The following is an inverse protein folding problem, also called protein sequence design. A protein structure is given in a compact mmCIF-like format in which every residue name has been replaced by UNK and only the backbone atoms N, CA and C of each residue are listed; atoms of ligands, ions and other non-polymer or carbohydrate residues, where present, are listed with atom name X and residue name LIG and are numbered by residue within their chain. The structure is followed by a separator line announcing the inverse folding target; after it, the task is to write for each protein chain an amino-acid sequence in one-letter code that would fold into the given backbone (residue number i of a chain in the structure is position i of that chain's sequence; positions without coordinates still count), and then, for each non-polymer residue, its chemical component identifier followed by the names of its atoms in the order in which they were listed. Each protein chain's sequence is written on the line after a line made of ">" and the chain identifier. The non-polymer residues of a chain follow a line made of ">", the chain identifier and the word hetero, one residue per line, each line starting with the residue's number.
data_IF_118951835895
#
_entry.id   IF_118951835895
#
_cell.length_a   1.000
_cell.length_b   1.000
_cell.length_c   1.000
_cell.angle_alpha   90.00
_cell.angle_beta   90.00
_cell.angle_gamma   90.00
#
_symmetry.space_group_name_H-M   'P 1'
#
loop_
_entity.id
_entity.type
_entity.pdbx_description
1 polymer ?
#
# COMPACT_ATOMS: atom_id res chain seq x y z
N UNK A 1 21.56 -20.92 21.58
CA UNK A 1 22.20 -22.12 20.74
C UNK A 1 20.85 -21.36 19.22
N UNK A 2 21.30 -20.91 18.26
CA UNK A 2 20.71 -21.03 17.04
C UNK A 2 21.44 -22.66 16.38
N UNK A 3 19.86 -23.13 16.16
CA UNK A 3 19.59 -24.47 15.64
C UNK A 3 20.09 -23.41 13.99
N UNK A 4 21.37 -23.50 13.18
CA UNK A 4 21.08 -23.64 11.36
C UNK A 4 19.74 -24.83 11.17
N UNK A 5 18.59 -23.95 11.20
CA UNK A 5 17.55 -24.87 10.32
C UNK A 5 18.72 -24.54 8.76
N UNK A 6 18.70 -25.92 8.58
CA UNK A 6 19.24 -26.64 7.18
C UNK A 6 18.68 -26.10 6.08
N UNK A 7 19.00 -25.06 5.03
CA UNK A 7 18.42 -24.45 3.92
C UNK A 7 17.07 -25.15 3.26
N UNK A 8 17.20 -26.84 3.26
CA UNK A 8 16.14 -27.01 2.55
C UNK A 8 15.12 -27.37 3.60
N UNK A 9 14.56 -27.02 4.99
CA UNK A 9 14.07 -27.24 5.68
C UNK A 9 12.78 -25.33 5.27
N UNK A 10 13.74 -23.94 5.14
CA UNK A 10 12.90 -23.35 5.12
C UNK A 10 12.76 -22.79 4.01
N UNK A 11 12.96 -23.93 2.62
CA UNK A 11 12.40 -23.43 1.52
C UNK A 11 10.76 -24.37 1.41
N UNK A 12 10.92 -25.50 2.25
CA UNK A 12 10.01 -26.10 2.87
C UNK A 12 8.32 -25.87 3.33
N UNK A 13 9.12 -24.72 4.55
CA UNK A 13 8.12 -24.13 5.01
C UNK A 13 7.43 -22.72 4.21
N UNK A 14 8.38 -22.07 3.40
CA UNK A 14 8.29 -21.07 2.68
C UNK A 14 6.92 -21.37 1.74
N UNK A 15 6.82 -22.74 0.85
CA UNK A 15 6.22 -23.44 0.31
C UNK A 15 5.03 -23.78 0.72
N UNK A 16 4.69 -24.16 2.12
CA UNK A 16 4.06 -24.94 3.46
C UNK A 16 2.98 -23.50 3.28
N UNK A 17 3.84 -22.47 3.82
CA UNK A 17 3.01 -20.69 4.02
C UNK A 17 2.60 -20.18 2.82
N UNK A 18 2.96 -19.92 1.83
CA UNK A 18 2.64 -19.87 0.16
C UNK A 18 0.90 -21.37 -0.22
N UNK A 19 1.08 -22.12 0.06
CA UNK A 19 0.45 -22.78 -0.60
C UNK A 19 -1.36 -22.50 0.87
N UNK A 20 -0.78 -22.64 2.07
CA UNK A 20 -2.00 -22.07 2.75
C UNK A 20 -2.85 -20.94 2.36
N UNK A 21 -1.94 -19.78 2.06
CA UNK A 21 -2.01 -18.33 1.65
C UNK A 21 -2.93 -18.76 0.70
N UNK A 22 -2.59 -19.21 -0.52
CA UNK A 22 -3.20 -19.30 -1.65
C UNK A 22 -4.48 -20.16 -1.71
N UNK A 23 -4.50 -21.47 -0.93
CA UNK A 23 -5.59 -21.78 -0.71
C UNK A 23 -6.93 -21.14 -0.15
N UNK A 24 -6.75 -20.38 0.62
CA UNK A 24 -7.32 -19.04 1.50
C UNK A 24 -7.66 -18.48 -0.19
N UNK A 25 -7.04 -18.20 -0.68
CA UNK A 25 -7.52 -16.90 -1.66
C UNK A 25 -8.28 -17.65 -2.37
N UNK A 26 -8.21 -18.84 -2.86
CA UNK A 26 -9.09 -19.65 -3.97
C UNK A 26 -10.83 -21.02 -3.28
N UNK A 27 -10.86 -19.55 -2.15
CA UNK A 27 -11.90 -20.03 -1.38
C UNK A 27 -12.15 -21.41 -0.64
N UNK A 28 -10.75 -22.28 -0.46
CA UNK A 28 -10.83 -23.47 -0.12
C UNK A 28 -9.71 -23.57 1.62
N UNK A 29 -10.36 -24.22 2.37
CA UNK A 29 -9.90 -24.62 3.65
C UNK A 29 -8.74 -25.18 3.95
N UNK A 30 -7.40 -24.04 4.21
CA UNK A 30 -6.41 -24.37 4.05
C UNK A 30 -5.99 -25.32 5.70
N UNK A 31 -4.54 -25.96 5.82
CA UNK A 31 -4.28 -26.76 7.02
C UNK A 31 -4.85 -26.21 8.14
N UNK A 32 -4.74 -25.07 8.19
CA UNK A 32 -5.34 -24.14 9.28
C UNK A 32 -5.52 -22.31 8.61
N UNK A 33 -6.31 -21.56 9.61
CA UNK A 33 -6.58 -20.25 8.94
C UNK A 33 -4.86 -19.82 8.94
N UNK A 34 -4.69 -18.99 7.74
CA UNK A 34 -3.25 -18.14 7.61
C UNK A 34 -3.02 -16.94 8.61
N UNK A 35 -2.24 -16.35 8.85
CA UNK A 35 -2.03 -15.19 9.77
C UNK A 35 -1.31 -14.61 8.83
N UNK A 36 -1.82 -13.46 8.09
CA UNK A 36 -1.62 -12.38 7.25
C UNK A 36 -1.17 -10.80 7.69
N UNK A 37 -0.70 -10.40 8.40
CA UNK A 37 -0.74 -9.24 9.41
C UNK A 37 -0.35 -7.92 8.27
N UNK A 38 -0.56 -6.47 8.63
CA UNK A 38 0.33 -5.82 7.84
C UNK A 38 0.81 -5.01 9.11
N UNK A 39 2.06 -5.08 9.06
CA UNK A 39 3.39 -3.85 9.86
C UNK A 39 3.34 -3.02 9.72
N UNK A 40 3.40 -1.97 10.63
CA UNK A 40 3.59 -0.46 9.95
C UNK A 40 4.79 -0.27 10.62
N UNK A 41 5.59 0.62 11.83
CA UNK A 41 6.06 1.24 12.47
C UNK A 41 6.58 0.24 13.55
N UNK A 42 6.25 -0.51 13.64
CA UNK A 42 6.21 -1.65 14.86
C UNK A 42 7.59 -2.10 14.79
N UNK A 43 8.06 -2.59 13.58
CA UNK A 43 9.03 -3.50 13.52
C UNK A 43 10.24 -2.29 13.63
N UNK A 44 10.05 -0.94 13.81
CA UNK A 44 11.16 -0.09 14.40
C UNK A 44 11.31 -0.02 15.48
N UNK A 45 9.78 0.47 15.72
CA UNK A 45 9.61 1.48 17.32
C UNK A 45 9.47 0.78 18.26
N UNK A 46 9.48 -0.86 17.94
CA UNK A 46 9.56 -1.88 19.55
C UNK A 46 10.48 -3.20 19.38
N UNK A 47 11.70 -2.73 18.46
CA UNK A 47 12.81 -4.27 18.16
C UNK A 47 14.32 -3.09 18.37
N UNK A 48 14.18 -2.33 18.30
CA UNK A 48 15.23 -0.85 18.69
C UNK A 48 16.26 -0.51 17.22
N UNK A 49 15.40 -0.17 16.61
CA UNK A 49 15.39 0.64 14.84
C UNK A 49 14.56 1.78 15.12
N UNK A 50 15.13 2.83 14.74
CA UNK A 50 14.83 4.57 14.61
C UNK A 50 14.07 4.25 13.10
N UNK A 51 12.91 5.08 12.96
CA UNK A 51 12.08 5.33 11.93
C UNK A 51 12.97 5.89 11.28
N UNK A 52 13.29 6.64 11.45
CA UNK A 52 14.71 7.61 10.41
C UNK A 52 15.98 6.68 9.99
N UNK A 53 16.18 5.65 10.26
CA UNK A 53 17.53 4.65 10.18
C UNK A 53 16.78 3.66 9.28
N UNK A 54 15.39 3.09 9.58
CA UNK A 54 15.04 2.53 8.12
C UNK A 54 14.43 2.87 7.31
N UNK A 55 14.24 4.42 7.17
CA UNK A 55 13.57 5.55 6.17
C UNK A 55 15.36 5.73 5.44
N UNK A 56 16.17 5.56 6.09
CA UNK A 56 17.51 5.69 5.08
C UNK A 56 18.49 4.53 4.82
N UNK A 57 18.32 3.57 4.96
CA UNK A 57 18.58 2.02 4.84
C UNK A 57 17.55 0.62 5.64
N UNK A 58 17.08 0.22 4.32
CA UNK A 58 16.16 -0.77 5.07
C UNK A 58 17.10 -1.92 5.70
N UNK A 59 18.08 -2.15 6.08
CA UNK A 59 19.08 -3.21 5.96
C UNK A 59 18.98 -2.84 7.56
N UNK A 60 18.74 -1.85 8.29
CA UNK A 60 18.66 -1.53 9.44
C UNK A 60 17.73 -2.37 10.31
N UNK A 61 17.01 -2.89 9.57
CA UNK A 61 15.61 -3.63 9.55
C UNK A 61 16.14 -4.93 10.52
N UNK A 62 17.14 -5.35 9.23
CA UNK A 62 17.48 -6.92 9.63
C UNK A 62 17.54 -7.47 10.84
N UNK A 63 18.11 -6.92 12.26
CA UNK A 63 18.07 -6.95 13.29
C UNK A 63 16.89 -7.50 13.87
N UNK A 64 16.21 -6.47 13.65
CA UNK A 64 14.27 -6.40 14.00
C UNK A 64 13.81 -7.50 14.17
N UNK A 65 13.85 -7.35 12.78
CA UNK A 65 13.02 -8.33 12.02
C UNK A 65 13.46 -10.10 12.86
N UNK A 66 14.19 -9.93 13.04
CA UNK A 66 15.22 -11.24 13.36
C UNK A 66 14.45 -11.51 14.56
N UNK A 67 14.49 -10.43 15.81
CA UNK A 67 13.67 -10.64 17.40
C UNK A 67 12.28 -11.01 16.82
N UNK A 68 11.45 -9.70 15.80
CA UNK A 68 10.23 -10.00 15.71
C UNK A 68 9.74 -10.97 15.21
N UNK A 69 10.53 -12.09 14.38
CA UNK A 69 10.31 -13.56 14.21
C UNK A 69 10.04 -14.60 14.64
N UNK A 70 10.81 -14.72 15.98
CA UNK A 70 10.76 -15.18 17.15
C UNK A 70 9.36 -15.01 17.77
N UNK A 71 8.75 -13.66 18.20
CA UNK A 71 7.73 -13.62 18.82
C UNK A 71 6.40 -13.89 17.84
N UNK A 72 6.26 -13.38 16.52
CA UNK A 72 5.21 -13.44 15.81
C UNK A 72 5.79 -14.34 14.23
N UNK A 73 5.33 -15.12 13.93
CA UNK A 73 5.41 -16.09 12.41
C UNK A 73 4.43 -16.49 11.58
N UNK A 74 4.60 -15.32 10.97
CA UNK A 74 3.43 -14.72 9.40
C UNK A 74 3.62 -15.85 8.69
N UNK A 75 2.42 -16.20 7.95
CA UNK A 75 2.07 -17.19 6.93
C UNK A 75 2.67 -16.13 5.60
N UNK A 76 2.12 -14.94 5.55
CA UNK A 76 2.57 -14.15 4.45
C UNK A 76 3.17 -12.58 5.52
N UNK A 77 4.30 -12.89 5.18
CA UNK A 77 4.93 -11.55 5.73
C UNK A 77 4.89 -9.68 5.31
N UNK A 78 4.16 -8.91 5.64
CA UNK A 78 3.91 -7.73 5.01
C UNK A 78 5.26 -7.14 4.89
N UNK A 79 5.47 -6.80 3.45
CA UNK A 79 7.06 -6.23 2.94
C UNK A 79 7.57 -4.53 4.06
N UNK A 80 8.31 -4.42 4.87
CA UNK A 80 8.58 -3.19 5.11
C UNK A 80 8.11 -2.11 4.00
N UNK A 81 7.68 -1.38 4.59
CA UNK A 81 6.45 0.01 3.81
C UNK A 81 7.39 1.36 4.65
N UNK A 82 8.79 1.86 4.23
CA UNK A 82 9.28 3.24 4.90
C UNK A 82 9.70 3.84 3.63
N UNK A 83 9.53 5.06 3.56
CA UNK A 83 9.85 5.89 2.00
C UNK A 83 11.11 6.37 2.60
N UNK A 84 11.82 6.54 1.79
CA UNK A 84 13.40 6.80 0.65
C UNK A 84 13.78 8.10 1.55
N UNK A 85 14.36 8.09 2.48
CA UNK A 85 14.63 9.46 3.24
C UNK A 85 15.63 10.36 2.41
N UNK A 86 16.84 10.00 1.66
CA UNK A 86 17.81 10.30 1.36
C UNK A 86 17.00 11.17 -0.19
N UNK A 87 15.92 10.58 -0.50
CA UNK A 87 15.51 10.83 -1.83
C UNK A 87 14.47 12.29 -1.82
N UNK A 88 13.77 12.11 -0.68
CA UNK A 88 12.96 13.05 -0.26
C UNK A 88 13.84 14.18 0.10
N UNK A 89 14.60 14.27 0.48
CA UNK A 89 15.75 15.14 1.30
C UNK A 89 16.05 16.29 -0.13
N UNK A 90 16.66 15.47 -1.20
CA UNK A 90 16.71 15.96 -2.10
C UNK A 90 15.42 16.53 -3.00
N UNK A 91 14.74 16.21 -3.21
CA UNK A 91 13.62 16.08 -3.91
C UNK A 91 12.50 17.17 -2.73
N UNK A 92 12.65 17.64 -2.20
CA UNK A 92 12.09 18.10 -1.05
C UNK A 92 10.24 18.23 -0.89
N UNK A 93 9.37 17.43 -0.82
CA UNK A 93 8.52 17.19 -1.04
C UNK A 93 7.79 18.55 0.07
N UNK A 94 7.01 19.41 -0.62
CA UNK A 94 6.23 19.87 0.36
C UNK A 94 5.05 19.53 0.67
N UNK A 95 4.88 18.30 0.86
CA UNK A 95 3.11 17.82 1.04
C UNK A 95 3.36 16.51 2.23
N UNK A 96 4.89 16.33 2.61
CA UNK A 96 5.03 15.49 3.40
C UNK A 96 5.96 15.74 4.45
N UNK A 97 5.57 15.61 5.84
CA UNK A 97 6.35 15.47 6.97
C UNK A 97 7.03 14.22 7.25
N UNK A 98 8.23 14.61 7.88
CA UNK A 98 9.15 12.95 7.84
C UNK A 98 9.91 13.02 8.78
N UNK A 99 10.44 12.48 9.85
CA UNK A 99 12.07 12.17 10.49
C UNK A 99 13.27 12.85 9.48
N UNK A 100 13.68 14.14 10.17
CA UNK A 100 14.62 14.42 9.80
C UNK A 100 14.54 15.87 9.11
N UNK A 101 13.29 16.15 8.19
CA UNK A 101 12.65 17.22 7.98
C UNK A 101 11.85 17.82 8.68
N UNK A 102 11.49 17.07 10.00
CA UNK A 102 11.15 17.47 11.07
C UNK A 102 11.66 16.99 12.69
N UNK A 103 12.94 17.76 12.83
CA UNK A 103 13.89 17.05 13.84
C UNK A 103 12.88 17.65 15.28
N UNK A 104 12.18 18.46 15.47
CA UNK A 104 11.80 18.67 16.43
C UNK A 104 10.45 17.48 17.22
N UNK A 105 10.15 16.76 16.30
CA UNK A 105 9.65 15.67 16.96
C UNK A 105 9.72 14.32 16.60
N UNK A 106 11.33 14.38 16.67
CA UNK A 106 12.50 13.10 16.61
C UNK A 106 12.33 11.84 15.99
N UNK A 107 13.41 10.97 16.15
CA UNK A 107 13.81 10.23 14.92
C UNK A 107 12.93 9.10 14.79
N UNK A 108 11.80 8.81 15.41
CA UNK A 108 10.81 7.89 15.64
C UNK A 108 9.43 8.90 15.32
N UNK A 109 9.20 10.00 14.99
CA UNK A 109 8.13 10.57 14.26
C UNK A 109 7.78 9.54 13.29
N UNK A 110 6.63 9.53 13.00
CA UNK A 110 5.88 8.91 11.91
C UNK A 110 5.80 9.84 10.15
N UNK A 111 5.82 9.47 9.25
CA UNK A 111 5.76 10.54 7.96
C UNK A 111 4.16 10.72 8.30
N UNK A 112 4.00 11.97 7.58
CA UNK A 112 2.79 12.52 7.16
C UNK A 112 2.27 13.28 6.29
N UNK A 113 1.40 12.93 5.70
CA UNK A 113 1.27 13.24 4.54
C UNK A 113 0.37 14.79 4.59
N UNK A 114 0.64 15.56 4.20
CA UNK A 114 -0.48 16.98 4.03
C UNK A 114 -1.16 17.46 2.65
N UNK A 115 -2.52 17.21 2.92
CA UNK A 115 -3.55 17.22 1.47
C UNK A 115 -2.80 18.39 1.01
N UNK A 116 -2.74 18.78 -0.53
CA UNK A 116 -2.45 19.75 -1.35
C UNK A 116 -3.17 19.62 -2.98
N UNK A 117 -3.61 20.89 -2.77
CA UNK A 117 -4.23 21.10 -4.47
C UNK A 117 -3.33 21.08 -5.24
N UNK A 118 -3.58 20.44 -6.17
CA UNK A 118 -2.11 21.09 -7.17
C UNK A 118 -3.15 21.43 -8.95
N UNK A 119 -4.36 20.77 -8.92
CA UNK A 119 -4.97 21.23 -9.78
C UNK A 119 -6.22 22.06 -9.62
N UNK A 120 -6.46 23.29 -9.38
CA UNK A 120 -7.44 24.11 -9.48
C UNK A 120 -8.54 23.98 -10.62
N UNK A 121 -9.98 24.21 -9.74
CA UNK A 121 -10.87 24.71 -10.49
C UNK A 121 -10.71 24.98 -11.99
N UNK A 122 -10.41 26.01 -12.44
CA UNK A 122 -9.89 26.53 -13.30
C UNK A 122 -9.64 26.02 -14.77
N UNK A 123 -8.76 24.66 -14.19
CA UNK A 123 -7.35 24.50 -15.05
C UNK A 123 -8.19 22.74 -15.35
N UNK A 124 -9.39 22.55 -14.72
CA UNK A 124 -9.40 21.06 -15.52
C UNK A 124 -9.71 20.73 -17.28
N UNK A 125 -9.89 21.78 -17.97
CA UNK A 125 -9.38 21.79 -19.29
C UNK A 125 -8.57 21.66 -19.96
N UNK A 126 -6.97 22.55 -18.59
CA UNK A 126 -5.42 22.22 -19.34
C UNK A 126 -5.20 20.79 -19.07
N UNK A 127 -5.72 20.38 -18.23
CA UNK A 127 -5.09 19.03 -17.51
C UNK A 127 -5.85 17.82 -18.45
N UNK A 128 -7.22 17.59 -19.20
CA UNK A 128 -7.44 17.11 -20.04
C UNK A 128 -7.27 17.12 -21.04
N UNK A 129 -6.62 18.18 -21.47
CA UNK A 129 -5.99 18.62 -22.98
C UNK A 129 -4.93 17.71 -22.99
N UNK A 130 -3.80 17.89 -21.71
CA UNK A 130 -2.19 17.39 -22.14
C UNK A 130 -2.36 17.24 -20.69
N UNK A 131 -2.57 16.05 -19.97
CA UNK A 131 -2.48 15.53 -18.51
C UNK A 131 -0.90 15.24 -18.25
N UNK A 132 0.10 14.60 -19.51
CA UNK A 132 1.39 14.05 -19.09
C UNK A 132 2.26 15.86 -19.47
N UNK A 133 1.90 16.51 -19.95
CA UNK A 133 2.53 17.97 -19.87
C UNK A 133 1.76 18.52 -17.93
N UNK A 134 0.46 18.53 -17.81
CA UNK A 134 0.31 19.14 -17.05
C UNK A 134 1.41 18.48 -15.62
N UNK A 135 1.13 17.41 -15.75
CA UNK A 135 1.58 16.87 -14.25
C UNK A 135 3.06 17.03 -13.92
N UNK A 136 3.78 16.98 -15.64
CA UNK A 136 5.31 17.50 -15.29
C UNK A 136 5.35 18.87 -14.89
N UNK A 137 5.03 19.62 -15.94
CA UNK A 137 5.19 21.52 -15.38
C UNK A 137 4.63 22.24 -14.20
N UNK A 138 3.47 21.20 -13.81
CA UNK A 138 2.58 22.33 -12.57
C UNK A 138 2.48 21.20 -11.75
N UNK A 139 2.15 19.53 -11.77
CA UNK A 139 2.35 19.05 -9.92
C UNK A 139 3.49 18.61 -10.17
N UNK A 140 4.20 17.89 -10.28
CA UNK A 140 6.22 18.38 -9.95
C UNK A 140 6.55 19.22 -9.74
N UNK A 141 6.82 20.49 -10.59
CA UNK A 141 7.15 21.42 -9.95
C UNK A 141 6.87 22.13 -9.10
N UNK A 142 5.19 22.15 -8.47
CA UNK A 142 4.95 22.43 -7.58
C UNK A 142 4.82 21.79 -6.10
N UNK A 143 4.83 20.23 -6.73
CA UNK A 143 4.88 19.24 -5.09
C UNK A 143 6.11 18.92 -4.61
N UNK A 144 7.42 18.90 -5.40
CA UNK A 144 8.94 19.15 -5.07
C UNK A 144 9.86 20.03 -5.23
N UNK A 145 9.94 20.88 -4.02
CA UNK A 145 10.38 22.40 -4.42
C UNK A 145 11.95 22.46 -5.20
N UNK A 146 12.78 21.12 -5.26
CA UNK A 146 13.97 21.29 -6.14
C UNK A 146 13.74 20.86 -7.67
N UNK A 147 12.44 20.95 -7.93
CA UNK A 147 12.01 20.36 -9.34
C UNK A 147 10.91 22.11 -9.81
N UNK A 148 11.13 23.04 -9.26
CA UNK A 148 10.47 24.13 -9.72
C UNK A 148 10.71 24.07 -11.30
N UNK A 149 11.77 24.44 -11.63
CA UNK A 149 12.79 24.67 -12.85
C UNK A 149 11.41 23.60 -13.91
N UNK A 150 11.00 22.59 -13.67
CA UNK A 150 10.13 21.90 -14.62
C UNK A 150 9.08 22.57 -15.48
N UNK A 151 8.64 23.73 -14.78
CA UNK A 151 7.50 24.45 -15.13
C UNK A 151 8.26 25.32 -16.21
N UNK A 152 9.53 25.16 -16.89
CA UNK A 152 9.68 25.66 -17.69
C UNK A 152 10.40 24.37 -18.99
N UNK A 153 10.44 23.41 -18.67
CA UNK A 153 10.07 22.57 -19.78
C UNK A 153 9.08 22.06 -20.95
N UNK A 154 9.68 22.07 -21.75
CA UNK A 154 8.83 22.29 -23.12
C UNK A 154 9.09 21.40 -23.76
N UNK A 155 8.67 19.97 -23.91
CA UNK A 155 8.61 19.01 -24.86
C UNK A 155 8.87 19.21 -26.28
N UNK A 156 7.47 20.16 -26.21
CA UNK A 156 7.58 20.27 -28.11
C UNK A 156 8.87 20.93 -28.81
N UNK A 157 9.70 22.01 -27.96
CA UNK A 157 11.13 22.06 -28.30
C UNK A 157 11.52 21.55 -28.32
N UNK A 158 11.56 20.19 -27.87
CA UNK A 158 12.53 19.31 -28.03
C UNK A 158 12.63 18.17 -29.15
N UNK A 159 11.25 18.38 -29.95
CA UNK A 159 10.67 17.38 -31.17
C UNK A 159 10.66 18.60 -32.22
N UNK A 160 11.32 19.81 -32.48
CA UNK A 160 11.71 20.55 -33.40
C UNK A 160 12.68 19.54 -34.54
N UNK A 161 12.72 20.19 -35.99
CA UNK A 161 13.36 19.53 -36.71
C UNK A 161 15.01 19.76 -36.46
N UNK A 162 15.67 20.75 -35.53
CA UNK A 162 16.65 21.02 -35.10
C UNK A 162 16.93 20.74 -33.51
N UNK A 163 18.25 20.36 -33.39
CA UNK A 163 18.34 20.65 -32.04
C UNK A 163 18.84 21.40 -31.37
N UNK A 164 18.38 22.43 -31.55
CA UNK A 164 18.60 23.97 -30.89
C UNK A 164 17.57 24.25 -29.94
N UNK A 165 16.89 23.51 -29.88
CA UNK A 165 15.49 23.13 -29.04
C UNK A 165 16.10 22.98 -27.63
N UNK A 166 17.00 21.93 -27.25
CA UNK A 166 18.08 21.69 -26.55
C UNK A 166 19.12 22.58 -25.54
N UNK A 167 19.20 24.15 -26.06
CA UNK A 167 19.56 24.56 -25.34
C UNK A 167 18.61 25.57 -24.14
N UNK A 168 17.45 25.42 -24.16
CA UNK A 168 16.50 25.80 -22.83
C UNK A 168 17.02 24.78 -21.84
N UNK A 169 17.31 23.86 -22.54
CA UNK A 169 18.03 22.53 -21.23
C UNK A 169 18.91 23.36 -20.52
N UNK A 170 20.23 24.22 -20.87
CA UNK A 170 21.22 24.50 -20.02
C UNK A 170 20.09 26.15 -18.91
N UNK A 171 19.28 26.39 -19.10
CA UNK A 171 18.44 27.62 -18.45
C UNK A 171 19.19 26.91 -17.01
N UNK A 172 19.79 27.69 -15.61
CA UNK A 172 19.65 27.56 -14.80
C UNK A 172 18.87 26.98 -13.88
N UNK A 173 17.35 27.21 -13.59
CA UNK A 173 16.40 26.68 -12.89
C UNK A 173 16.18 25.06 -13.21
N UNK A 174 16.10 24.87 -15.04
CA UNK A 174 16.05 23.87 -15.20
C UNK A 174 16.66 22.58 -15.53
N UNK A 175 18.00 23.17 -15.46
CA UNK A 175 19.25 22.46 -15.49
C UNK A 175 19.33 21.56 -14.02
N UNK A 176 19.03 22.40 -12.87
CA UNK A 176 18.85 22.26 -11.41
C UNK A 176 17.73 20.83 -11.73
N UNK A 177 16.88 21.26 -11.92
CA UNK A 177 15.67 20.06 -11.74
C UNK A 177 16.37 18.68 -12.24
N UNK A 178 16.61 18.76 -13.49
CA UNK A 178 17.03 18.02 -14.23
C UNK A 178 17.98 17.00 -13.38
N UNK A 179 18.89 17.95 -12.80
CA UNK A 179 20.41 17.14 -12.16
C UNK A 179 19.48 16.47 -10.80
N UNK A 180 18.57 17.47 -10.39
CA UNK A 180 17.86 17.02 -8.83
C UNK A 180 17.25 15.45 -9.40
N UNK A 181 16.42 15.34 -10.27
CA UNK A 181 15.84 14.21 -10.74
C UNK A 181 16.47 13.09 -10.62
N UNK A 182 17.57 13.40 -11.39
CA UNK A 182 18.73 12.03 -11.70
C UNK A 182 19.18 11.76 -10.19
N UNK A 183 19.48 12.70 -9.08
CA UNK A 183 20.57 12.58 -7.70
C UNK A 183 19.21 11.81 -6.99
N UNK A 184 17.96 11.90 -7.12
CA UNK A 184 16.69 11.33 -6.53
C UNK A 184 16.92 10.07 -6.61
N UNK A 185 17.01 9.72 -8.06
CA UNK A 185 16.73 8.50 -8.94
C UNK A 185 17.90 7.60 -8.54
N UNK A 186 18.99 8.07 -8.24
CA UNK A 186 20.16 7.12 -8.03
C UNK A 186 20.20 6.79 -6.13
N UNK A 187 19.83 7.93 -5.44
CA UNK A 187 19.13 7.86 -4.03
C UNK A 187 18.26 6.82 -3.81
N UNK A 188 16.85 6.70 -4.46
CA UNK A 188 15.76 5.94 -4.41
C UNK A 188 16.53 4.86 -4.54
N UNK A 189 16.77 4.58 -6.15
CA UNK A 189 17.45 3.20 -6.16
C UNK A 189 18.53 2.63 -5.25
N UNK A 190 19.02 3.15 -4.47
CA UNK A 190 20.43 2.28 -3.52
C UNK A 190 18.85 1.92 -2.09
N UNK A 191 18.20 2.77 -2.11
CA UNK A 191 16.77 2.83 -1.14
C UNK A 191 16.52 0.92 -1.57
N UNK A 192 15.52 0.89 -2.63
CA UNK A 192 15.23 -0.10 -3.79
C UNK A 192 16.11 -0.90 -3.17
N UNK A 193 17.35 -1.40 -3.53
CA UNK A 193 18.10 -2.77 -3.16
C UNK A 193 18.22 -2.48 -1.64
N UNK A 194 18.07 -2.11 -0.88
CA UNK A 194 18.48 -2.37 0.44
C UNK A 194 16.98 -2.91 1.11
N UNK A 195 16.06 -2.63 0.23
CA UNK A 195 14.62 -3.12 0.57
C UNK A 195 14.31 -4.57 -0.12
N UNK A 196 14.79 -4.54 -1.76
CA UNK A 196 15.05 -6.49 -1.68
C UNK A 196 16.07 -6.81 -0.71
N UNK A 197 17.54 -6.73 -0.37
CA UNK A 197 18.24 -6.93 0.55
C UNK A 197 17.11 -7.74 1.93
N UNK A 198 16.23 -6.96 2.15
CA UNK A 198 15.49 -7.49 3.09
C UNK A 198 14.20 -8.12 2.87
N UNK A 199 13.64 -8.31 2.16
CA UNK A 199 12.35 -9.44 1.29
C UNK A 199 13.30 -10.50 1.06
N UNK A 200 14.73 -10.41 0.77
CA UNK A 200 15.50 -11.48 0.20
C UNK A 200 15.74 -12.32 1.64
N UNK A 201 16.12 -11.74 3.02
CA UNK A 201 16.65 -11.94 4.40
C UNK A 201 15.03 -12.91 4.46
N UNK A 202 13.81 -11.82 4.46
CA UNK A 202 12.72 -13.24 4.94
C UNK A 202 12.23 -14.44 4.32
N UNK A 203 12.86 -14.09 2.58
CA UNK A 203 12.82 -15.43 2.29
C UNK A 203 13.38 -16.43 2.18
N UNK A 204 14.98 -15.91 3.01
CA UNK A 204 15.75 -17.40 2.97
C UNK A 204 15.29 -17.65 4.62
N UNK A 205 14.70 -16.86 5.25
CA UNK A 205 14.08 -17.31 6.73
C UNK A 205 12.80 -18.03 6.45
N UNK A 206 12.24 -18.60 5.40
CA UNK A 206 11.20 -19.27 4.91
C UNK A 206 9.89 -18.33 5.10
N UNK A 207 10.01 -17.28 4.89
CA UNK A 207 8.67 -16.49 4.58
C UNK A 207 8.64 -15.84 3.55
N UNK A 208 7.11 -16.33 3.13
CA UNK A 208 6.93 -15.45 2.08
C UNK A 208 6.40 -14.07 2.30
N UNK A 209 6.69 -13.58 1.13
CA UNK A 209 6.42 -11.97 1.50
C UNK A 209 5.54 -11.08 0.65
N UNK A 210 4.63 -10.12 0.82
CA UNK A 210 3.52 -9.43 0.03
C UNK A 210 3.85 -8.03 0.24
N UNK A 211 3.28 -7.28 -0.70
CA UNK A 211 2.88 -5.06 -0.42
C UNK A 211 4.41 -5.27 -1.44
N UNK A 212 5.02 -5.72 -1.72
CA UNK A 212 6.05 -5.11 -2.45
C UNK A 212 6.01 -4.33 -3.43
N UNK A 213 5.12 -4.66 -3.83
CA UNK A 213 4.15 -3.48 -4.91
C UNK A 213 2.96 -3.14 -4.71
N UNK A 214 2.93 -1.69 -5.11
CA UNK A 214 1.26 -1.07 -4.03
C UNK A 214 0.93 -0.57 -5.44
N UNK A 215 -0.40 -0.37 -5.29
CA UNK A 215 -1.27 0.38 -6.68
C UNK A 215 -2.14 1.30 -5.78
N UNK A 216 -2.09 2.73 -6.17
CA UNK A 216 -3.60 3.22 -5.72
C UNK A 216 -4.65 3.18 -6.56
N UNK A 217 -5.85 2.95 -6.28
CA UNK A 217 -7.08 3.05 -6.97
C UNK A 217 -7.11 4.54 -7.41
N UNK A 218 -7.66 4.75 -9.27
CA UNK A 218 -7.45 5.91 -9.84
C UNK A 218 -8.31 6.81 -9.06
N UNK A 219 -9.46 7.28 -8.30
CA UNK A 219 -9.75 8.32 -7.79
C UNK A 219 -8.55 8.53 -6.47
N UNK A 220 -8.20 7.72 -5.61
CA UNK A 220 -7.53 8.48 -4.70
C UNK A 220 -6.27 8.55 -5.27
N UNK A 221 -5.47 7.73 -6.14
CA UNK A 221 -4.34 8.41 -6.63
C UNK A 221 -4.95 9.88 -7.34
N UNK A 222 -5.61 10.07 -8.13
CA UNK A 222 -6.12 11.83 -8.54
C UNK A 222 -6.35 12.49 -6.99
N UNK A 223 -7.27 11.69 -6.31
CA UNK A 223 -7.18 12.54 -5.02
C UNK A 223 -5.76 13.30 -4.34
N UNK A 224 -4.68 12.00 -4.03
CA UNK A 224 -3.70 12.25 -3.09
C UNK A 224 -2.32 13.06 -3.97
N UNK A 225 -2.73 12.90 -5.31
CA UNK A 225 -1.32 13.45 -6.13
C UNK A 225 -1.62 14.47 -6.94
N UNK A 226 -2.97 15.32 -7.22
CA UNK A 226 -3.22 16.37 -8.02
C UNK A 226 -4.66 16.67 -7.40
N UNK A 227 -5.80 16.61 -7.19
CA UNK A 227 -6.87 17.54 -7.30
C UNK A 227 -6.55 17.95 -5.36
N UNK A 228 -6.27 17.26 -4.66
CA UNK A 228 -6.52 16.94 -3.42
C UNK A 228 -7.79 16.46 -2.74
N UNK A 229 -7.64 15.83 -1.26
CA UNK A 229 -8.38 14.71 -1.12
C UNK A 229 -10.17 15.59 -1.06
N UNK A 230 -10.34 16.76 0.11
CA UNK A 230 -11.23 17.32 0.35
C UNK A 230 -11.91 17.76 -1.22
N UNK A 231 -11.29 18.67 -2.01
CA UNK A 231 -11.85 19.39 -3.43
C UNK A 231 -12.38 17.92 -4.07
N UNK A 232 -11.34 16.65 -4.49
CA UNK A 232 -12.36 15.49 -5.16
C UNK A 232 -13.25 14.82 -5.06
N UNK A 233 -13.31 14.78 -3.34
CA UNK A 233 -15.05 14.34 -2.71
C UNK A 233 -15.58 15.44 -2.77
N UNK A 234 -15.56 16.92 -2.87
CA UNK A 234 -16.48 17.99 -3.39
C UNK A 234 -16.92 18.02 -4.48
N UNK A 235 -16.12 17.38 -5.53
CA UNK A 235 -16.34 17.72 -6.89
C UNK A 235 -17.23 16.37 -7.38
N UNK A 236 -17.68 15.31 -6.53
CA UNK A 236 -18.44 14.41 -6.79
C UNK A 236 -19.89 15.41 -6.59
N UNK A 237 -20.13 16.36 -6.22
CA UNK A 237 -21.29 16.90 -6.22
C UNK A 237 -21.35 18.40 -7.06
N UNK A 238 -20.11 18.85 -7.27
CA UNK A 238 -20.05 20.15 -7.82
C UNK A 238 -20.43 19.90 -9.66
N UNK A 239 -19.31 19.07 -9.63
CA UNK A 239 -18.99 18.40 -11.54
C UNK A 239 -18.64 16.77 -11.82
N UNK A 240 -19.38 16.19 -11.42
CA UNK A 240 -19.20 14.16 -11.00
C UNK A 240 -18.68 13.92 -12.19
N UNK A 241 -19.10 14.30 -13.70
CA UNK A 241 -18.93 14.53 -15.13
C UNK A 241 -17.51 14.60 -14.86
N UNK A 242 -17.65 15.37 -15.00
CA UNK A 242 -15.85 16.02 -15.21
C UNK A 242 -14.50 15.38 -14.72
N UNK A 243 -14.69 15.36 -13.05
CA UNK A 243 -14.01 14.46 -12.30
C UNK A 243 -13.85 12.54 -12.81
N UNK A 244 -15.15 12.25 -13.53
CA UNK A 244 -14.93 11.01 -13.84
C UNK A 244 -14.00 10.99 -15.06
N UNK A 245 -14.08 11.83 -15.91
CA UNK A 245 -13.64 12.13 -17.09
C UNK A 245 -12.54 12.07 -16.98
N UNK A 246 -11.96 12.84 -16.08
CA UNK A 246 -9.71 13.15 -15.79
C UNK A 246 -9.89 12.16 -14.94
N UNK A 247 -10.79 11.39 -13.99
CA UNK A 247 -10.26 9.77 -13.30
C UNK A 247 -9.81 8.83 -14.46
N UNK A 248 -11.08 8.70 -15.09
CA UNK A 248 -11.05 7.63 -16.13
C UNK A 248 -9.50 7.25 -17.17
N UNK A 249 -9.58 8.69 -17.66
CA UNK A 249 -8.09 9.32 -18.32
C UNK A 249 -6.73 8.88 -17.93
N UNK A 250 -6.60 8.98 -16.66
CA UNK A 250 -5.78 8.74 -15.47
C UNK A 250 -5.66 7.22 -15.07
N UNK A 251 -7.18 6.39 -15.18
CA UNK A 251 -7.29 4.59 -15.17
C UNK A 251 -5.99 4.07 -15.92
N UNK A 252 -5.98 4.51 -17.40
CA UNK A 252 -5.50 3.94 -18.25
C UNK A 252 -4.20 3.60 -18.04
N UNK A 253 -3.51 4.78 -17.87
CA UNK A 253 -2.08 4.83 -17.56
C UNK A 253 -1.44 4.11 -16.13
N UNK A 254 -2.65 4.10 -15.22
CA UNK A 254 -1.93 4.32 -14.06
C UNK A 254 -2.14 1.83 -13.94
N UNK A 255 -2.77 1.78 -14.12
CA UNK A 255 -3.47 0.60 -14.55
C UNK A 255 -2.16 -0.43 -14.99
N UNK A 256 -1.82 0.16 -16.44
CA UNK A 256 -0.34 -0.63 -16.76
C UNK A 256 0.94 -0.34 -15.89
N UNK A 257 1.27 0.59 -15.40
CA UNK A 257 2.42 1.02 -14.63
C UNK A 257 2.25 0.28 -13.65
N UNK A 258 1.52 0.20 -13.05
CA UNK A 258 0.80 -0.69 -11.64
C UNK A 258 1.26 -2.37 -11.72
N UNK A 259 1.25 -2.75 -13.53
CA UNK A 259 0.84 -4.04 -13.75
C UNK A 259 2.66 -4.39 -14.07
N UNK A 260 3.35 -3.15 -14.50
CA UNK A 260 4.80 -3.16 -14.67
C UNK A 260 5.70 -3.16 -13.89
N UNK A 261 5.25 -2.53 -12.85
CA UNK A 261 5.74 -2.48 -11.24
C UNK A 261 5.82 -4.03 -10.74
N UNK A 262 4.29 -4.96 -10.81
CA UNK A 262 4.42 -6.06 -10.01
C UNK A 262 5.71 -7.21 -11.53
N UNK A 263 5.78 -7.14 -11.96
CA UNK A 263 6.62 -8.10 -13.31
C UNK A 263 7.92 -7.40 -12.92
N UNK A 264 8.69 -5.85 -12.89
CA UNK A 264 10.08 -5.52 -12.86
C UNK A 264 10.04 -5.68 -10.70
N UNK A 265 8.90 -6.42 -10.17
CA UNK A 265 9.44 -6.37 -8.56
C UNK A 265 9.34 -8.46 -8.62
N UNK A 266 9.15 -8.85 -9.44
CA UNK A 266 8.48 -10.48 -9.41
C UNK A 266 7.17 -10.57 -8.58
N UNK A 267 6.97 -9.40 -8.18
CA UNK A 267 5.67 -9.84 -7.16
C UNK A 267 3.96 -10.44 -7.55
N UNK A 268 3.49 -11.53 -7.21
CA UNK A 268 2.22 -11.80 -8.03
C UNK A 268 1.58 -11.69 -7.12
N UNK A 269 1.55 -10.90 -6.38
CA UNK A 269 0.70 -9.88 -5.57
C UNK A 269 0.56 -7.69 -5.42
N UNK A 270 -0.23 -7.41 -5.41
CA UNK A 270 0.31 -5.95 -5.21
C UNK A 270 -1.26 -5.41 -4.27
N UNK A 271 -0.64 -4.60 -3.32
CA UNK A 271 -1.49 -4.02 -2.21
C UNK A 271 -2.37 -2.97 -2.81
N UNK A 272 -3.45 -2.35 -2.62
CA UNK A 272 -4.28 -1.23 -2.96
C UNK A 272 -5.28 -0.72 -1.52
N UNK A 273 -4.42 0.14 -1.04
CA UNK A 273 -5.41 1.20 -0.33
C UNK A 273 -6.15 1.90 -0.59
N UNK A 274 -7.32 2.00 0.13
CA UNK A 274 -8.52 2.73 -0.20
C UNK A 274 -9.39 3.29 0.71
N UNK A 275 -8.88 4.35 0.98
CA UNK A 275 -8.92 5.09 1.92
C UNK A 275 -9.93 6.45 1.67
N UNK A 276 -10.19 6.77 0.18
CA UNK A 276 -11.29 7.86 -0.17
C UNK A 276 -12.56 7.29 -0.63
N UNK A 277 -12.96 5.59 -0.66
CA UNK A 277 -13.80 4.73 -0.69
C UNK A 277 -15.04 4.76 0.51
N UNK A 278 -14.53 5.37 1.85
CA UNK A 278 -15.38 5.49 2.94
C UNK A 278 -17.13 5.83 2.94
N UNK A 279 -17.45 5.30 3.82
CA UNK A 279 -18.67 5.08 4.12
C UNK A 279 -18.82 6.74 4.47
N UNK A 280 -18.14 7.45 5.33
CA UNK A 280 -18.35 8.88 5.51
C UNK A 280 -18.21 10.00 4.47
N UNK A 281 -17.62 9.52 3.13
CA UNK A 281 -17.03 10.44 2.10
C UNK A 281 -17.99 11.00 1.14
N UNK A 282 -18.71 9.29 0.64
CA UNK A 282 -19.38 9.04 -0.75
C UNK A 282 -21.01 8.38 -0.34
N UNK A 283 -22.10 8.85 -0.83
CA UNK A 283 -23.00 8.08 -0.70
C UNK A 283 -22.84 6.36 -1.38
N UNK A 284 -23.71 5.54 -1.62
CA UNK A 284 -23.70 4.46 -2.19
C UNK A 284 -23.72 4.29 -3.43
N UNK A 285 -24.31 5.42 -3.96
CA UNK A 285 -25.01 5.75 -5.55
C UNK A 285 -23.43 6.32 -6.18
N UNK A 286 -22.81 7.12 -5.32
CA UNK A 286 -21.61 8.06 -5.93
C UNK A 286 -20.50 7.48 -6.19
N UNK A 287 -20.63 6.01 -4.56
CA UNK A 287 -19.55 4.91 -4.50
C UNK A 287 -19.58 4.22 -5.94
N UNK A 288 -20.81 3.75 -6.69
CA UNK A 288 -21.35 2.73 -7.70
C UNK A 288 -20.58 3.26 -9.27
N UNK A 289 -20.94 4.54 -8.74
CA UNK A 289 -21.31 5.71 -10.18
C UNK A 289 -19.82 6.19 -10.38
N UNK A 290 -19.06 6.41 -9.51
CA UNK A 290 -17.55 7.24 -9.94
C UNK A 290 -16.44 6.92 -8.96
N UNK A 291 -16.75 6.02 -7.87
CA UNK A 291 -15.63 5.13 -7.25
C UNK A 291 -15.28 3.86 -7.49
N UNK A 292 -16.42 2.83 -7.79
CA UNK A 292 -16.04 1.50 -7.85
C UNK A 292 -16.11 1.09 -9.78
N UNK A 293 -16.39 2.16 -10.20
CA UNK A 293 -15.89 1.99 -12.36
C UNK A 293 -14.67 1.57 -12.43
N UNK A 294 -13.84 2.67 -11.85
CA UNK A 294 -12.39 2.94 -12.23
C UNK A 294 -11.24 1.78 -11.42
N UNK A 295 -12.13 1.47 -10.19
CA UNK A 295 -11.46 0.57 -9.34
C UNK A 295 -11.64 -1.12 -9.97
N UNK A 296 -12.72 -1.21 -10.10
CA UNK A 296 -13.23 -2.79 -10.72
C UNK A 296 -12.54 -3.02 -11.55
N UNK A 297 -12.60 -1.56 -13.03
CA UNK A 297 -11.53 -1.91 -14.22
C UNK A 297 -9.93 -2.25 -13.95
N UNK A 298 -9.58 -1.50 -12.83
CA UNK A 298 -7.92 -2.00 -12.18
C UNK A 298 -7.93 -3.26 -11.61
N UNK A 299 -8.90 -3.65 -10.74
CA UNK A 299 -8.78 -5.13 -10.27
C UNK A 299 -8.55 -6.06 -11.29
N UNK A 300 -10.19 -6.32 -12.16
CA UNK A 300 -9.81 -6.89 -12.88
C UNK A 300 -8.83 -6.73 -13.99
N UNK A 301 -8.14 -5.92 -14.21
CA UNK A 301 -6.96 -5.97 -15.45
C UNK A 301 -5.53 -6.87 -14.73
N UNK A 302 -5.79 -6.08 -13.27
CA UNK A 302 -4.70 -7.39 -12.24
C UNK A 302 -4.69 -8.87 -12.65
N UNK A 303 -6.14 -9.21 -11.96
CA UNK A 303 -6.50 -10.41 -11.77
C UNK A 303 -6.18 -11.34 -13.74
N UNK A 304 -6.57 -10.46 -14.59
CA UNK A 304 -5.84 -11.04 -15.97
C UNK A 304 -4.50 -10.73 -15.96
N UNK A 305 -3.53 -10.31 -15.41
CA UNK A 305 -2.13 -10.20 -15.94
C UNK A 305 -1.46 -11.16 -14.83
N UNK A 306 -2.85 -12.05 -14.11
CA UNK A 306 -2.43 -13.41 -13.06
C UNK A 306 -1.73 -12.60 -11.79
N UNK A 307 -1.80 -11.31 -11.55
CA UNK A 307 -1.64 -10.74 -9.89
C UNK A 307 -2.91 -10.50 -9.27
N UNK A 308 -2.72 -11.30 -7.68
CA UNK A 308 -3.57 -10.95 -6.77
C UNK A 308 -3.76 -9.75 -5.80
N UNK A 309 -5.26 -8.81 -5.91
CA UNK A 309 -5.21 -8.00 -5.52
C UNK A 309 -5.45 -7.89 -4.38
N UNK A 310 -4.87 -7.29 -3.24
CA UNK A 310 -4.92 -7.27 -2.06
C UNK A 310 -5.52 -6.08 -1.31
N UNK A 311 -6.71 -5.78 -1.33
CA UNK A 311 -7.09 -4.32 -1.07
C UNK A 311 -7.66 -3.92 0.45
N UNK A 312 -6.95 -2.58 0.83
CA UNK A 312 -7.35 -2.17 2.18
C UNK A 312 -8.54 -2.04 2.27
N UNK A 313 -9.36 -2.11 2.53
CA UNK A 313 -10.92 -1.22 2.69
C UNK A 313 -10.99 -0.71 4.17
N UNK A 314 -9.82 0.69 3.53
CA UNK A 314 -10.00 1.46 5.02
C UNK A 314 -11.15 2.24 5.34
N UNK A 315 -11.00 2.39 6.86
CA UNK A 315 -12.44 3.07 7.48
C UNK A 315 -14.09 2.61 7.38
N UNK A 316 -14.91 2.94 7.21
CA UNK A 316 -15.97 2.51 7.23
C UNK A 316 -16.46 2.22 5.74
N UNK A 317 -16.91 0.85 5.52
CA UNK A 317 -17.54 0.13 4.47
C UNK A 317 -18.68 -0.88 4.59
N UNK A 318 -19.60 -0.49 5.46
CA UNK A 318 -20.73 -0.81 6.00
C UNK A 318 -21.54 -1.03 4.92
N UNK A 319 -21.74 -0.09 3.97
CA UNK A 319 -22.79 -0.17 2.95
C UNK A 319 -22.46 -0.97 1.41
N UNK A 320 -20.74 -0.86 1.07
CA UNK A 320 -20.16 -1.25 0.41
C UNK A 320 -20.25 -2.69 -0.22
N UNK A 321 -20.61 -3.30 0.34
CA UNK A 321 -20.39 -5.47 0.55
C UNK A 321 -21.09 -5.84 -0.50
N UNK A 322 -22.05 -4.76 -1.59
CA UNK A 322 -23.36 -5.74 -2.90
C UNK A 322 -22.24 -5.19 -3.71
N UNK A 323 -21.66 -3.46 -3.92
CA UNK A 323 -20.71 -3.35 -4.79
C UNK A 323 -19.64 -3.84 -5.37
N UNK A 324 -18.88 -4.54 -4.20
CA UNK A 324 -17.36 -4.67 -4.23
C UNK A 324 -17.71 -6.52 -4.32
N UNK A 325 -18.69 -6.93 -4.36
CA UNK A 325 -18.94 -8.35 -4.88
C UNK A 325 -18.62 -8.66 -6.43
N UNK A 326 -19.13 -7.42 -6.96
CA UNK A 326 -18.76 -7.72 -8.58
C UNK A 326 -17.51 -7.81 -8.78
N UNK A 327 -16.64 -9.08 -8.82
CA UNK A 327 -15.69 -9.03 -9.11
C UNK A 327 -14.93 -10.72 -9.55
N UNK A 328 -14.34 -11.24 -10.10
CA UNK A 328 -13.61 -12.37 -10.46
C UNK A 328 -13.32 -13.00 -9.40
N UNK A 329 -14.25 -14.23 -8.72
CA UNK A 329 -14.31 -15.34 -8.00
C UNK A 329 -12.88 -15.87 -7.64
N UNK A 330 -12.36 -16.06 -6.33
CA UNK A 330 -11.48 -16.33 -6.04
C UNK A 330 -10.35 -16.02 -6.21
N UNK A 331 -9.98 -14.61 -6.90
CA UNK A 331 -8.62 -13.84 -6.97
C UNK A 331 -8.36 -12.81 -6.64
N UNK A 332 -9.37 -12.28 -5.58
CA UNK A 332 -8.76 -11.08 -4.65
C UNK A 332 -9.11 -11.07 -3.30
N UNK A 333 -8.00 -10.13 -2.23
CA UNK A 333 -8.37 -10.44 -1.01
C UNK A 333 -8.93 -8.92 -0.42
N UNK A 334 -9.74 -9.25 0.10
CA UNK A 334 -10.64 -7.55 0.80
C UNK A 334 -10.20 -8.04 2.59
N UNK A 335 -9.13 -6.76 3.33
CA UNK A 335 -9.18 -6.46 3.83
C UNK A 335 -9.64 -5.45 5.00
N UNK A 336 -10.69 -5.69 5.86
CA UNK A 336 -11.21 -4.93 6.24
C UNK A 336 -10.93 -3.92 7.66
N UNK A 337 -10.90 -2.79 8.01
CA UNK A 337 -10.53 -1.56 9.02
C UNK A 337 -11.65 -2.07 9.74
N UNK A 338 -12.83 -1.21 9.52
CA UNK A 338 -14.09 -1.40 10.61
C UNK A 338 -15.47 -1.84 9.48
N UNK A 339 -15.56 -3.34 9.80
CA UNK A 339 -16.63 -4.14 9.19
C UNK A 339 -17.51 -4.97 10.18
N UNK A 340 -18.79 -5.79 9.95
CA UNK A 340 -19.29 -6.43 10.59
C UNK A 340 -18.95 -8.18 9.80
N UNK A 341 -18.02 -8.63 10.20
CA UNK A 341 -17.18 -9.67 9.78
C UNK A 341 -18.14 -10.89 9.19
N UNK A 342 -19.22 -11.13 10.19
CA UNK A 342 -20.46 -12.17 9.88
C UNK A 342 -21.30 -11.43 8.29
N UNK A 343 -21.56 -10.65 8.34
CA UNK A 343 -22.36 -10.14 7.44
C UNK A 343 -21.32 -10.07 6.14
N UNK A 344 -20.20 -9.42 5.99
CA UNK A 344 -18.72 -9.80 5.14
C UNK A 344 -18.63 -10.71 4.69
N UNK A 345 -18.46 -11.86 5.82
CA UNK A 345 -18.57 -13.48 5.40
C UNK A 345 -20.19 -13.92 4.64
N UNK A 346 -20.99 -13.41 4.87
CA UNK A 346 -22.33 -14.25 4.45
C UNK A 346 -22.14 -13.27 2.67
N UNK A 347 -21.80 -12.40 2.57
CA UNK A 347 -22.14 -11.83 1.10
C UNK A 347 -21.13 -11.99 0.94
N UNK A 348 -20.41 -12.01 1.00
CA UNK A 348 -18.81 -11.99 0.31
C UNK A 348 -18.07 -13.42 0.13
N UNK A 349 -18.23 -14.41 0.85
CA UNK A 349 -17.44 -15.49 1.30
C UNK A 349 -17.53 -16.46 0.62
N UNK A 350 -18.12 -16.25 -1.06
CA UNK A 350 -18.35 -17.60 -1.76
C UNK A 350 -17.65 -16.92 -2.88
N UNK A 351 -17.10 -15.21 -3.36
CA UNK A 351 -16.45 -14.72 -4.57
C UNK A 351 -15.10 -14.25 -3.66
N UNK A 352 -14.84 -13.62 -2.70
CA UNK A 352 -13.87 -12.77 -2.35
C UNK A 352 -12.78 -13.55 -0.74
N UNK A 353 -11.57 -13.50 -0.73
CA UNK A 353 -10.88 -13.89 0.76
C UNK A 353 -11.27 -12.70 1.26
N UNK A 354 -12.07 -12.91 2.40
CA UNK A 354 -11.91 -11.42 3.39
C UNK A 354 -10.58 -11.90 4.75
N UNK A 355 -10.32 -10.64 5.06
CA UNK A 355 -9.36 -10.79 6.18
C UNK A 355 -9.56 -9.03 6.88
N UNK A 356 -9.09 -9.26 8.12
CA UNK A 356 -9.42 -8.70 9.31
C UNK A 356 -10.16 -9.14 10.04
N UNK A 357 -11.11 -7.96 10.79
CA UNK A 357 -10.65 -7.11 11.12
C UNK A 357 -9.55 -6.85 12.71
N UNK A 358 -9.01 -7.78 12.97
CA UNK A 358 -8.54 -8.16 14.52
C UNK A 358 -8.01 -6.42 14.81
N UNK A 359 -8.32 -5.92 16.12
CA UNK A 359 -8.40 -4.50 16.58
C UNK A 359 -6.47 -4.39 16.76
N UNK A 360 -5.91 -3.62 16.35
CA UNK A 360 -4.58 -3.47 16.67
C UNK A 360 -4.35 -2.51 18.42
N UNK A 361 -5.39 -2.22 18.74
CA UNK A 361 -5.41 -1.75 19.86
C UNK A 361 -5.48 -3.06 20.58
N UNK A 362 -5.33 -4.39 20.56
CA UNK A 362 -5.55 -5.16 21.32
C UNK A 362 -3.55 -5.64 21.74
N UNK A 363 -3.01 -5.37 20.83
CA UNK A 363 -1.78 -5.82 19.93
C UNK A 363 -0.81 -4.68 21.02
N UNK A 364 -1.19 -3.24 21.00
CA UNK A 364 -0.65 -2.47 22.06
C UNK A 364 -0.89 -2.63 23.13
N UNK A 365 -1.96 -2.44 23.50
CA UNK A 365 -2.70 -2.01 25.06
C UNK A 365 -3.09 -3.61 25.80
N UNK A 366 -3.97 -4.40 25.23
CA UNK A 366 -4.84 -5.75 25.29
C UNK A 366 -3.77 -6.58 26.51
N UNK A 367 -4.45 -7.84 26.95
CA UNK A 367 -3.78 -8.88 27.51
C UNK A 367 -4.40 -9.86 27.00
N UNK A 368 -3.31 -10.72 27.04
CA UNK A 368 -3.11 -12.18 26.61
C UNK A 368 -4.78 -12.47 26.35
N UNK A 369 -5.41 -12.78 27.45
CA UNK A 369 -6.54 -13.48 27.43
C UNK A 369 -7.44 -12.59 26.16
N UNK A 370 -7.63 -11.04 26.52
CA UNK A 370 -8.50 -10.07 25.51
C UNK A 370 -7.99 -10.67 24.65
N UNK A 371 -6.91 -10.96 23.75
CA UNK A 371 -6.25 -11.23 22.63
C UNK A 371 -6.84 -12.46 21.63
N UNK A 372 -6.56 -13.48 23.14
CA UNK A 372 -6.92 -14.78 22.78
C UNK A 372 -8.74 -15.16 22.48
N UNK A 373 -9.34 -14.21 23.19
CA UNK A 373 -10.72 -13.83 22.76
C UNK A 373 -11.26 -13.45 21.88
N UNK A 374 -10.97 -12.29 21.33
CA UNK A 374 -11.21 -11.84 19.99
C UNK A 374 -10.72 -12.81 19.29
N UNK A 375 -9.34 -13.62 19.11
CA UNK A 375 -8.72 -14.19 17.99
C UNK A 375 -10.03 -15.22 17.83
N UNK A 376 -10.69 -16.02 18.56
CA UNK A 376 -11.54 -17.25 18.67
C UNK A 376 -12.97 -16.60 18.24
N UNK A 377 -12.93 -15.39 18.69
CA UNK A 377 -14.20 -14.76 17.86
C UNK A 377 -14.29 -14.66 16.46
N UNK A 378 -13.13 -13.92 15.83
CA UNK A 378 -13.08 -14.41 14.40
C UNK A 378 -12.92 -15.07 13.64
N UNK A 379 -12.39 -16.11 14.50
CA UNK A 379 -11.96 -17.85 13.75
C UNK A 379 -13.81 -18.35 13.94
N UNK A 380 -14.24 -18.19 14.90
CA UNK A 380 -16.08 -19.23 15.11
C UNK A 380 -16.84 -18.28 14.03
N UNK A 381 -16.46 -16.91 13.72
CA UNK A 381 -17.39 -16.52 12.89
C UNK A 381 -16.58 -16.51 11.06
N UNK A 382 -15.57 -16.16 11.23
CA UNK A 382 -15.00 -16.18 9.74
C UNK A 382 -13.88 -17.79 8.77
N UNK A 383 -13.74 -18.33 9.72
CA UNK A 383 -13.21 -19.60 9.47
C UNK A 383 -13.88 -20.70 8.74
N UNK A 384 -14.96 -21.04 9.04
CA UNK A 384 -15.82 -21.76 8.41
C UNK A 384 -15.79 -21.55 7.06
N UNK A 385 -15.69 -22.69 6.62
CA UNK A 385 -15.92 -23.04 4.70
C UNK A 385 -14.79 -22.57 3.89
N UNK A 386 -13.20 -21.72 4.38
CA UNK A 386 -12.66 -21.28 4.21
C UNK A 386 -12.58 -19.72 3.62
N UNK A 387 -11.59 -19.62 3.07
CA UNK A 387 -11.59 -17.92 2.18
C UNK A 387 -11.29 -17.03 3.47
N UNK A 388 -10.69 -17.17 4.52
CA UNK A 388 -10.60 -16.22 5.56
C UNK A 388 -9.23 -16.05 5.67
N UNK A 389 -9.03 -14.88 6.09
CA UNK A 389 -7.02 -14.67 6.79
C UNK A 389 -7.58 -13.99 7.97
N UNK A 390 -6.63 -14.33 9.32
CA UNK A 390 -6.39 -13.75 10.50
C UNK A 390 -5.16 -12.57 9.96
N UNK A 391 -5.66 -11.28 10.12
CA UNK A 391 -5.23 -10.02 9.31
C UNK A 391 -6.14 -8.67 10.58
N UNK A 392 -5.14 -8.01 10.77
CA UNK A 392 -5.53 -6.85 11.47
C UNK A 392 -6.23 -5.64 10.87
N UNK A 393 -7.06 -4.64 11.50
CA UNK A 393 -7.50 -3.51 10.91
C UNK A 393 -7.10 -2.43 9.89
N UNK A 394 -5.62 -2.42 11.08
CA UNK A 394 -4.99 -1.30 10.63
C UNK A 394 -3.02 -1.66 10.97
N UNK A 395 -2.50 -0.83 9.85
CA UNK A 395 -0.98 -1.33 9.68
C UNK A 395 -0.80 -1.04 11.27
N UNK A 396 -0.04 -2.13 12.09
CA UNK A 396 0.53 -2.62 13.49
C UNK A 396 1.89 -1.44 13.23
N UNK A 397 1.40 -0.28 14.02
CA UNK A 397 2.42 1.17 14.11
C UNK A 397 3.38 1.14 15.82
N UNK A 398 2.19 -0.13 16.90
CA UNK A 398 2.88 -0.23 17.92
C UNK A 398 1.98 -1.41 18.36
N UNK A 399 3.19 -2.76 19.03
CA UNK A 399 2.36 -3.30 19.58
C UNK A 399 3.29 -4.48 19.74
N UNK A 400 3.00 -4.31 21.19
CA UNK A 400 4.06 -4.74 22.42
C UNK A 400 4.34 -6.63 21.98
N UNK A 401 5.83 -7.08 22.07
CA UNK A 401 6.23 -8.38 21.68
C UNK A 401 5.59 -9.49 22.11
N UNK A 402 5.15 -9.32 23.13
CA UNK A 402 4.38 -10.45 24.35
C UNK A 402 3.21 -9.95 23.71
N UNK A 403 2.38 -9.47 23.32
CA UNK A 403 1.03 -9.30 22.41
C UNK A 403 1.22 -9.59 20.88
N UNK A 404 2.14 -9.45 20.07
CA UNK A 404 2.16 -10.17 18.89
C UNK A 404 2.23 -11.91 19.41
N UNK A 405 3.05 -11.89 20.21
CA UNK A 405 3.24 -13.50 20.31
C UNK A 405 1.84 -14.16 21.06
N UNK A 406 0.92 -13.44 21.94
CA UNK A 406 0.06 -14.15 22.26
C UNK A 406 -1.20 -14.73 20.94
N UNK A 407 -0.94 -13.48 20.52
CA UNK A 407 -1.81 -13.18 18.71
C UNK A 407 -1.28 -14.83 18.36
N UNK A 408 -0.48 -14.80 17.63
CA UNK A 408 0.34 -15.78 16.75
C UNK A 408 0.32 -16.93 17.76
N UNK A 409 0.20 -17.34 18.83
CA UNK A 409 -0.01 -18.53 19.53
C UNK A 409 -1.61 -18.97 19.73
N UNK A 410 -2.02 -18.20 19.96
CA UNK A 410 -4.08 -17.94 19.77
C UNK A 410 -4.43 -18.55 18.49
N UNK A 411 -3.92 -18.19 17.73
CA UNK A 411 -3.95 -18.70 15.92
C UNK A 411 -3.77 -19.73 15.74
N UNK A 412 -2.39 -20.22 16.48
CA UNK A 412 -2.30 -21.66 16.13
C UNK A 412 -2.34 -22.70 16.80
N UNK A 413 -2.83 -22.30 18.22
CA UNK A 413 -3.82 -23.21 19.21
C UNK A 413 -5.00 -23.55 18.28
N UNK A 414 -6.12 -22.50 18.07
CA UNK A 414 -7.69 -22.60 17.72
C UNK A 414 -7.91 -22.19 16.07
N UNK A 415 -7.07 -21.95 15.26
CA UNK A 415 -6.91 -21.62 14.22
C UNK A 415 -7.28 -23.00 13.04
N UNK A 416 -7.54 -23.91 13.36
CA UNK A 416 -7.70 -25.65 12.38
C UNK A 416 -9.63 -25.35 12.28
N UNK A 417 -9.68 -25.74 11.24
CA UNK A 417 -10.86 -26.14 10.89
C UNK A 417 -11.64 -27.01 11.54
#
# INVERSE_FOLDING_TARGET
>A
MEKNIPENTNMELLKARAKRVNTAIALQEPDRVPLVPTFGNVIAAEYGVTIKDAMTDQRNLIPALDKMLEDIKPDYFYAPQFFPKNGMDILKPVNINYPGKTPQFGDNFTYQTIDHEFLEDEEYEDFLKDPSKFLLQKVLAKKFASLQGLSMLNPYSLCGSTVMGFGALAAPPLKQALASLMEAGNAVGSYIQSSVDVIMHLVQKGFPVWGTAVALNPFDDFADNIRGLINTVMDLKTDPELLAEAVDRYTDVSIQSAIGLCKMSHADNIFIPLHAGVDEFMSPDDYADYYWPPLKKMLCAFVNAGITPFVACEGNYFTRLETIKDVPKGKIVYIFEKQDMAKAKKVLGDTVCIAGNFDTNFLSYGTKESITEETKRLLDICAPGGGYMMSNNLAIDNGRPENLAAWYEALEKYGRY
#
